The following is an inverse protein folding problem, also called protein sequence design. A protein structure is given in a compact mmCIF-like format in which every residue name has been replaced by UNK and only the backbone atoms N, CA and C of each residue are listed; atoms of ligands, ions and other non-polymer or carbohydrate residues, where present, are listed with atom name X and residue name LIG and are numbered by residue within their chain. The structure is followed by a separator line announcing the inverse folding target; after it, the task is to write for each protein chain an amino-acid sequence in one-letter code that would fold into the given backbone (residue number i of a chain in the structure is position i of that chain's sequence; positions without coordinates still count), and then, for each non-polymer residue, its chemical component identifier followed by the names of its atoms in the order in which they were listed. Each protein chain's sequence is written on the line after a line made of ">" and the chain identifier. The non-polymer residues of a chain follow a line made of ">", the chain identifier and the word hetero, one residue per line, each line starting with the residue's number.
data_IF_629562406422
#
_entry.id   IF_629562406422
#
_cell.length_a   1.000
_cell.length_b   1.000
_cell.length_c   1.000
_cell.angle_alpha   90.00
_cell.angle_beta   90.00
_cell.angle_gamma   90.00
#
_symmetry.space_group_name_H-M   'P 1'
#
loop_
_entity.id
_entity.type
_entity.pdbx_description
1 polymer ?
#
# COMPACT_ATOMS: atom_id res chain seq x y z
N UNK A 1 2.61 -27.18 17.67
CA UNK A 1 3.58 -26.45 17.84
C UNK A 1 4.04 -25.58 17.28
N UNK A 2 4.34 -23.68 17.94
CA UNK A 2 5.04 -22.84 17.31
C UNK A 2 5.96 -23.04 16.78
N UNK A 3 6.57 -22.73 15.85
CA UNK A 3 8.01 -22.71 15.19
C UNK A 3 8.47 -21.21 15.61
N UNK A 4 9.52 -20.94 16.35
CA UNK A 4 9.69 -19.49 15.98
C UNK A 4 10.70 -19.31 15.08
N UNK A 5 11.40 -18.42 14.29
CA UNK A 5 12.13 -18.11 13.29
C UNK A 5 13.70 -17.41 14.02
N UNK A 6 14.19 -18.52 14.79
CA UNK A 6 15.28 -18.15 15.68
C UNK A 6 16.67 -19.02 15.07
N UNK A 7 17.33 -18.14 14.20
CA UNK A 7 18.17 -19.11 13.73
C UNK A 7 19.35 -18.03 14.36
N UNK A 8 20.99 -18.85 14.26
CA UNK A 8 22.18 -18.47 14.85
C UNK A 8 23.18 -17.35 13.87
N UNK A 9 22.96 -16.54 14.39
CA UNK A 9 24.05 -15.04 13.81
C UNK A 9 25.28 -15.98 12.91
N UNK A 10 25.51 -16.88 12.96
CA UNK A 10 26.38 -17.55 11.90
C UNK A 10 26.16 -17.68 10.96
N UNK A 11 24.62 -17.97 10.56
CA UNK A 11 23.95 -18.23 9.00
C UNK A 11 23.64 -17.06 8.58
N UNK A 12 23.81 -15.62 8.88
CA UNK A 12 23.64 -14.60 7.83
C UNK A 12 24.70 -14.50 7.27
N UNK A 13 24.70 -14.52 6.08
CA UNK A 13 25.73 -14.14 4.78
C UNK A 13 25.31 -12.21 4.65
N UNK A 14 26.60 -11.81 4.54
CA UNK A 14 26.67 -10.34 4.34
C UNK A 14 25.90 -10.36 2.92
N UNK A 15 25.13 -8.91 3.18
CA UNK A 15 24.20 -8.39 1.68
C UNK A 15 24.98 -8.47 0.84
N UNK A 16 24.69 -9.16 -0.32
CA UNK A 16 25.38 -9.11 -1.38
C UNK A 16 24.79 -8.14 -2.31
N UNK A 17 24.83 -6.91 -3.18
CA UNK A 17 23.89 -6.01 -4.01
C UNK A 17 24.23 -6.55 -5.30
N UNK A 18 23.34 -7.05 -6.15
CA UNK A 18 23.13 -7.63 -7.07
C UNK A 18 24.40 -6.92 -8.17
N UNK A 19 25.02 -7.75 -8.76
CA UNK A 19 26.32 -6.90 -9.33
C UNK A 19 25.72 -6.72 -11.03
N UNK A 20 24.10 -7.23 -11.35
CA UNK A 20 23.81 -7.49 -12.43
C UNK A 20 23.19 -5.48 -12.80
N UNK A 21 23.43 -4.86 -13.93
CA UNK A 21 22.60 -3.50 -13.77
C UNK A 21 21.42 -3.94 -13.67
N UNK A 22 20.87 -4.62 -14.53
CA UNK A 22 19.78 -4.74 -14.82
C UNK A 22 18.72 -5.60 -13.51
N UNK A 23 19.07 -6.03 -12.25
CA UNK A 23 18.73 -6.12 -11.37
C UNK A 23 19.02 -5.32 -10.41
N UNK A 24 20.02 -4.26 -10.71
CA UNK A 24 20.28 -2.95 -9.40
C UNK A 24 18.66 -2.58 -9.78
N UNK A 25 17.86 -2.27 -8.51
CA UNK A 25 16.63 -1.29 -8.50
C UNK A 25 17.33 0.02 -8.41
N UNK A 26 16.93 0.88 -9.14
CA UNK A 26 17.00 2.26 -8.48
C UNK A 26 17.01 2.07 -6.88
N UNK A 27 17.87 3.33 -5.89
CA UNK A 27 17.61 3.20 -4.73
C UNK A 27 16.35 3.95 -4.77
N UNK A 28 15.48 3.45 -3.65
CA UNK A 28 13.85 3.77 -4.04
C UNK A 28 13.88 5.73 -3.75
N UNK A 29 13.09 6.31 -3.92
CA UNK A 29 13.25 8.12 -3.34
C UNK A 29 13.16 7.90 -2.05
N UNK A 30 13.60 8.90 -1.82
CA UNK A 30 13.65 9.38 0.02
C UNK A 30 12.45 10.31 -0.06
N UNK A 31 11.77 9.53 1.24
CA UNK A 31 10.60 10.29 1.74
C UNK A 31 10.49 11.84 1.82
N UNK A 32 9.45 12.60 1.46
CA UNK A 32 9.20 13.75 1.85
C UNK A 32 8.86 13.93 3.06
N UNK A 33 9.61 15.06 4.00
CA UNK A 33 9.08 15.81 5.20
C UNK A 33 7.69 16.77 5.23
N UNK A 34 6.59 16.29 5.34
CA UNK A 34 5.43 17.27 5.47
C UNK A 34 5.09 16.77 6.86
N UNK A 35 4.75 18.33 7.72
CA UNK A 35 4.72 18.78 9.04
C UNK A 35 5.86 17.88 9.72
N UNK A 36 6.59 17.52 9.48
CA UNK A 36 7.54 16.86 10.45
C UNK A 36 7.34 15.24 10.51
N UNK A 37 6.54 14.98 9.57
CA UNK A 37 6.41 12.92 9.36
C UNK A 37 6.84 12.78 8.34
N UNK A 38 7.17 11.55 7.47
CA UNK A 38 7.83 10.97 6.42
C UNK A 38 6.62 10.59 5.63
N UNK A 39 6.41 10.88 4.55
CA UNK A 39 5.43 11.09 3.62
C UNK A 39 5.78 10.01 2.44
N UNK A 40 5.31 9.34 1.57
CA UNK A 40 5.89 8.54 0.86
C UNK A 40 4.81 8.77 -0.25
N UNK A 41 5.23 8.80 -1.79
CA UNK A 41 4.43 9.07 -2.96
C UNK A 41 3.85 8.10 -2.96
N UNK A 42 2.57 7.40 -3.70
CA UNK A 42 1.48 6.42 -3.86
C UNK A 42 1.78 6.31 -5.56
N UNK A 43 2.11 5.00 -5.92
CA UNK A 43 2.03 4.92 -7.01
C UNK A 43 0.40 4.53 -7.70
N UNK A 44 -0.08 3.60 -7.50
CA UNK A 44 -1.22 2.63 -7.24
C UNK A 44 -2.21 2.31 -5.88
N UNK A 45 -3.42 2.21 -6.18
CA UNK A 45 -4.04 1.44 -4.89
C UNK A 45 -4.66 0.33 -5.57
N UNK A 46 -3.92 -1.06 -5.01
CA UNK A 46 -4.02 -2.52 -5.50
C UNK A 46 -5.51 -3.34 -4.90
N UNK A 47 -5.62 -2.71 -3.53
CA UNK A 47 -6.77 -3.47 -2.92
C UNK A 47 -7.34 -2.87 -1.89
N UNK A 48 -8.76 -3.42 -1.44
CA UNK A 48 -8.92 -2.27 0.03
C UNK A 48 -9.82 -3.90 0.58
N UNK A 49 -9.78 -3.32 1.96
CA UNK A 49 -10.09 -4.50 3.33
C UNK A 49 -10.88 -3.75 3.97
N UNK A 50 -12.10 -4.00 4.70
CA UNK A 50 -12.38 -3.86 6.10
C UNK A 50 -11.35 -4.76 6.99
N UNK A 51 -10.42 -4.08 7.71
CA UNK A 51 -9.73 -5.01 8.63
C UNK A 51 -10.63 -5.13 9.92
N UNK A 52 -11.13 -6.18 10.44
CA UNK A 52 -11.77 -6.63 11.07
C UNK A 52 -11.61 -5.98 12.73
N UNK A 53 -9.92 -6.64 12.87
CA UNK A 53 -9.57 -5.89 14.25
C UNK A 53 -9.60 -4.52 14.27
N UNK A 54 -9.23 -4.02 13.60
CA UNK A 54 -9.17 -2.23 13.76
C UNK A 54 -10.11 -1.75 13.30
N UNK A 55 -11.51 -2.12 13.17
CA UNK A 55 -12.45 -1.79 12.15
C UNK A 55 -12.66 -0.29 11.82
N UNK A 56 -11.45 -0.97 10.57
CA UNK A 56 -11.02 0.69 9.88
C UNK A 56 -11.01 0.40 8.21
N UNK A 57 -11.17 0.87 7.21
CA UNK A 57 -10.97 0.48 5.80
C UNK A 57 -9.35 0.99 6.08
N UNK A 58 -8.50 -0.11 4.81
CA UNK A 58 -7.00 0.03 4.64
C UNK A 58 -7.27 -0.10 3.11
N UNK A 59 -5.80 0.52 2.51
CA UNK A 59 -5.49 0.39 1.33
C UNK A 59 -4.63 -0.78 1.15
N UNK A 60 -4.34 -1.34 0.04
CA UNK A 60 -2.93 -2.29 -0.24
C UNK A 60 -2.19 -1.26 -1.39
N UNK A 61 -1.31 -0.50 -1.59
CA UNK A 61 -0.72 0.47 -2.07
C UNK A 61 0.86 0.33 -2.14
N UNK A 62 1.04 0.48 -3.47
CA UNK A 62 2.10 0.33 -4.55
C UNK A 62 2.58 1.88 -4.22
N UNK A 63 3.95 1.38 -3.63
CA UNK A 63 4.86 3.16 -3.47
C UNK A 63 6.01 3.04 -4.98
N UNK A 64 5.63 4.53 -5.55
CA UNK A 64 6.37 5.14 -6.07
C UNK A 64 7.98 4.39 -5.72
N UNK A 65 8.36 3.99 -6.96
CA UNK A 65 10.42 3.88 -7.08
C UNK A 65 10.42 2.16 -5.83
N UNK A 66 9.59 1.83 -5.38
CA UNK A 66 9.55 0.49 -4.42
C UNK A 66 9.01 -0.54 -5.06
N UNK A 67 9.91 -1.70 -4.67
CA UNK A 67 9.38 -2.97 -5.47
C UNK A 67 7.84 -3.49 -4.65
N UNK A 68 8.15 -4.72 -5.43
CA UNK A 68 6.44 -5.65 -5.08
C UNK A 68 6.43 -5.79 -3.54
N UNK A 69 7.60 -6.28 -2.90
CA UNK A 69 8.27 -6.96 -1.68
C UNK A 69 8.05 -5.35 -0.64
N UNK A 70 7.77 -3.79 -0.91
CA UNK A 70 7.49 -2.65 0.15
C UNK A 70 5.98 -2.57 0.34
N UNK A 71 5.20 -3.23 -0.65
CA UNK A 71 3.64 -2.59 -0.78
C UNK A 71 3.30 -3.23 0.78
N UNK A 72 1.86 -2.53 0.95
CA UNK A 72 1.65 -2.13 2.34
C UNK A 72 0.33 -1.84 2.23
N UNK A 73 -0.48 -2.33 3.76
CA UNK A 73 -1.81 -1.94 4.28
C UNK A 73 -1.56 -0.65 5.19
N UNK A 74 -2.13 0.39 4.62
CA UNK A 74 -2.30 1.76 5.00
C UNK A 74 -3.99 2.20 5.10
N UNK A 75 -3.66 2.91 6.00
CA UNK A 75 -4.76 3.62 6.56
C UNK A 75 -5.58 4.06 5.58
N UNK A 76 -6.88 3.84 5.11
CA UNK A 76 -7.80 5.15 4.46
C UNK A 76 -8.14 6.27 4.54
N UNK A 77 -7.95 6.45 5.88
CA UNK A 77 -8.10 8.03 6.70
C UNK A 77 -6.77 9.03 6.20
N UNK A 78 -5.42 8.29 5.70
CA UNK A 78 -4.10 8.83 5.14
C UNK A 78 -4.50 9.55 3.56
N UNK A 79 -5.52 9.06 3.00
CA UNK A 79 -6.76 10.01 0.97
C UNK A 79 -7.80 10.02 1.98
N UNK A 80 -7.62 11.44 0.57
CA UNK A 80 -8.68 11.98 1.15
C UNK A 80 -9.65 11.50 -0.46
N UNK A 81 -11.17 11.36 0.30
CA UNK A 81 -12.32 10.49 -0.82
C UNK A 81 -11.56 10.98 -2.17
N UNK A 82 -11.58 12.35 -2.72
CA UNK A 82 -11.36 13.31 -3.81
C UNK A 82 -10.10 12.63 -4.66
N UNK A 83 -9.15 12.33 -3.77
CA UNK A 83 -7.64 12.07 -4.19
C UNK A 83 -7.63 10.79 -5.70
N UNK A 84 -7.38 11.03 -6.47
CA UNK A 84 -7.49 10.36 -8.02
C UNK A 84 -6.77 9.21 -7.99
N UNK A 85 -6.47 8.63 -7.08
CA UNK A 85 -6.05 7.29 -6.45
C UNK A 85 -7.17 6.34 -6.01
N UNK A 86 -8.04 7.26 -5.28
CA UNK A 86 -9.18 6.22 -4.60
C UNK A 86 -10.27 6.66 -5.59
N UNK A 87 -10.58 7.34 -5.91
CA UNK A 87 -11.56 7.51 -7.58
C UNK A 87 -11.54 6.49 -8.52
N UNK A 88 -10.25 6.60 -9.25
CA UNK A 88 -9.52 5.32 -10.25
C UNK A 88 -9.85 3.81 -9.64
N UNK A 89 -9.16 3.64 -8.11
CA UNK A 89 -9.66 2.39 -7.79
C UNK A 89 -10.92 1.86 -7.88
N UNK A 90 -11.55 2.89 -7.08
CA UNK A 90 -13.30 2.63 -6.81
C UNK A 90 -13.94 2.47 -8.29
N UNK A 91 -13.43 3.28 -9.29
CA UNK A 91 -14.54 3.30 -10.33
C UNK A 91 -13.83 1.63 -11.31
N UNK A 92 -12.63 1.03 -11.08
CA UNK A 92 -12.56 0.09 -11.42
C UNK A 92 -13.12 -1.05 -10.43
N UNK A 93 -13.18 -0.70 -9.34
CA UNK A 93 -13.33 -1.88 -8.49
C UNK A 93 -14.82 -1.40 -7.41
N UNK A 94 -15.87 -1.56 -8.21
CA UNK A 94 -17.01 -0.72 -6.97
C UNK A 94 -17.44 -1.73 -6.01
N UNK A 95 -17.36 -2.86 -6.32
CA UNK A 95 -18.16 -3.75 -5.10
C UNK A 95 -16.83 -4.30 -3.78
N UNK A 96 -16.02 -3.36 -4.49
CA UNK A 96 -14.93 -3.30 -2.92
C UNK A 96 -14.94 -2.61 -1.80
N UNK A 97 -14.68 -2.84 -0.73
CA UNK A 97 -15.13 -1.64 0.34
C UNK A 97 -14.23 -0.07 0.17
N UNK A 98 -15.27 0.94 0.31
CA UNK A 98 -14.44 2.20 0.28
C UNK A 98 -15.35 3.04 1.67
N UNK A 99 -14.64 4.33 1.61
CA UNK A 99 -15.69 5.17 2.38
C UNK A 99 -16.98 5.23 1.95
N UNK A 100 -17.68 5.31 2.73
CA UNK A 100 -19.22 5.06 2.62
C UNK A 100 -20.10 5.57 2.00
N UNK A 101 -19.74 6.72 1.01
CA UNK A 101 -20.43 8.04 -0.48
C UNK A 101 -20.66 7.52 -1.18
N UNK A 102 -20.68 6.62 -2.31
CA UNK A 102 -20.38 6.21 -3.19
C UNK A 102 -21.41 5.50 -3.40
N UNK A 103 -22.23 4.92 -2.56
CA UNK A 103 -23.84 4.48 -2.55
C UNK A 103 -24.75 5.23 -2.29
N UNK A 104 -24.98 6.06 -3.28
CA UNK A 104 -26.47 7.13 -3.37
C UNK A 104 -26.52 7.59 -4.74
N UNK A 105 -25.75 7.36 -5.75
CA UNK A 105 -26.21 7.04 -7.04
C UNK A 105 -26.87 6.00 -7.98
N UNK A 106 -27.15 5.14 -6.99
CA UNK A 106 -27.34 3.88 -8.01
C UNK A 106 -29.39 3.96 -7.65
N UNK A 107 -29.62 5.04 -7.23
CA UNK A 107 -31.53 4.95 -6.93
C UNK A 107 -32.12 5.17 -8.59
N UNK A 108 -31.63 4.87 -9.74
CA UNK A 108 -32.38 5.76 -10.53
C UNK A 108 -32.58 4.63 -11.85
N UNK A 109 -33.06 3.50 -11.76
CA UNK A 109 -33.48 2.44 -13.06
C UNK A 109 -35.32 1.92 -12.93
N UNK A 110 -35.91 2.23 -13.99
CA UNK A 110 -37.13 2.57 -14.00
C UNK A 110 -38.30 1.72 -13.74
#
# INVERSE_FOLDING_TARGET
>A
MKIHPVFHVSLLEPYQANSLASRCSNPPPPPEIINGEEEYQVEQILDSRNNRRSRRLEYFVDWTGYGPQDRQWVSAADFDDDDSLVIEFHTRHDHKPGFERIQGLNGARP
#
